data_IF_524301679751
#
_entry.id   IF_524301679751
#
_cell.length_a   1.000
_cell.length_b   1.000
_cell.length_c   1.000
_cell.angle_alpha   90.00
_cell.angle_beta   90.00
_cell.angle_gamma   90.00
#
_symmetry.space_group_name_H-M   'P 1'
#
loop_
_entity.id
_entity.type
_entity.pdbx_description
1 polymer ?
#
# COMPACT_ATOMS: atom_id res chain seq x y z
N UNK A 1 -28.10 12.69 -11.65
CA UNK A 1 -26.71 12.35 -10.87
C UNK A 1 -26.54 11.03 -9.84
N UNK A 2 -27.23 9.98 -10.09
CA UNK A 2 -27.20 8.85 -9.76
C UNK A 2 -27.55 7.90 -10.33
N UNK A 3 -26.44 7.66 -11.32
CA UNK A 3 -26.35 6.38 -12.46
C UNK A 3 -25.67 5.18 -11.74
N UNK A 4 -26.54 4.64 -11.36
CA UNK A 4 -26.61 3.16 -10.62
C UNK A 4 -25.11 2.55 -11.13
N UNK A 5 -23.45 3.26 -10.05
CA UNK A 5 -22.06 2.48 -10.55
C UNK A 5 -22.77 0.41 -10.03
N UNK A 6 -23.05 -0.33 -10.74
CA UNK A 6 -22.99 -1.68 -10.93
C UNK A 6 -21.32 -1.85 -9.41
N UNK A 7 -22.17 -1.89 -7.90
CA UNK A 7 -20.90 -1.84 -7.15
C UNK A 7 -21.07 -3.73 -7.58
N UNK A 8 -19.41 -4.01 -7.49
CA UNK A 8 -19.11 -5.41 -7.45
C UNK A 8 -18.98 -5.17 -5.80
N UNK A 9 -18.59 -6.44 -5.46
CA UNK A 9 -19.08 -6.92 -3.81
C UNK A 9 -17.83 -6.41 -3.62
N UNK A 10 -17.70 -5.68 -2.11
CA UNK A 10 -16.52 -5.36 -1.69
C UNK A 10 -15.33 -6.97 -1.30
N UNK A 11 -13.95 -6.49 -2.25
CA UNK A 11 -12.98 -7.24 -2.01
C UNK A 11 -12.16 -7.32 -0.58
N UNK A 12 -12.48 -8.43 -0.60
CA UNK A 12 -11.77 -7.80 1.28
C UNK A 12 -10.53 -9.36 1.32
N UNK A 13 -9.61 -8.95 1.71
CA UNK A 13 -8.09 -9.42 1.67
C UNK A 13 -7.98 -10.83 2.51
N UNK A 14 -7.00 -11.80 2.41
CA UNK A 14 -6.80 -12.88 3.01
C UNK A 14 -5.83 -12.89 4.33
N UNK A 15 -5.42 -11.44 3.94
CA UNK A 15 -4.15 -11.35 4.98
C UNK A 15 -4.39 -11.36 6.62
N UNK A 16 -3.90 -12.30 7.19
CA UNK A 16 -3.86 -12.44 8.76
C UNK A 16 -4.40 -11.46 9.61
N UNK A 17 -3.54 -10.30 9.47
CA UNK A 17 -3.98 -9.40 10.45
C UNK A 17 -4.77 -8.19 9.72
N UNK A 18 -5.33 -8.01 8.45
CA UNK A 18 -6.18 -7.13 7.50
C UNK A 18 -7.29 -6.77 8.90
N UNK A 19 -8.14 -7.54 9.02
CA UNK A 19 -9.30 -7.36 10.32
C UNK A 19 -8.60 -6.32 11.63
N UNK A 20 -7.27 -5.85 11.47
CA UNK A 20 -6.66 -5.04 12.61
C UNK A 20 -6.63 -3.71 11.96
N UNK A 21 -6.56 -3.91 10.30
CA UNK A 21 -6.27 -2.09 9.82
C UNK A 21 -7.56 -1.83 9.84
N UNK A 22 -8.10 -1.29 11.14
CA UNK A 22 -9.33 -0.41 11.24
C UNK A 22 -9.35 0.54 10.11
N UNK A 23 -8.42 1.35 10.02
CA UNK A 23 -8.12 2.91 8.57
C UNK A 23 -8.67 2.28 7.17
N UNK A 24 -8.21 0.99 7.03
CA UNK A 24 -8.98 0.31 5.74
C UNK A 24 -10.34 -0.35 5.61
N UNK A 25 -11.23 -0.85 6.92
CA UNK A 25 -12.02 -1.23 7.26
C UNK A 25 -12.79 -1.62 8.71
N UNK A 26 -13.22 -0.54 9.22
CA UNK A 26 -14.16 -0.36 10.19
C UNK A 26 -15.37 -1.03 10.73
N UNK A 27 -15.69 -2.00 10.54
CA UNK A 27 -17.20 -2.54 11.14
C UNK A 27 -17.41 -3.12 12.96
N UNK A 28 -18.50 -2.82 13.13
CA UNK A 28 -18.71 -2.95 14.80
C UNK A 28 -17.60 -2.40 15.64
N UNK A 29 -17.65 -1.02 15.12
CA UNK A 29 -16.55 -0.69 16.48
C UNK A 29 -15.69 -1.12 16.71
N UNK A 30 -14.67 -2.19 16.19
CA UNK A 30 -14.00 -3.28 16.15
C UNK A 30 -12.45 -2.77 17.16
N UNK A 31 -11.65 -1.42 17.03
CA UNK A 31 -10.90 -0.91 17.53
C UNK A 31 -11.24 0.30 18.34
N UNK A 32 -10.70 0.30 19.48
CA UNK A 32 -10.46 1.32 20.67
C UNK A 32 -9.44 1.95 21.02
N UNK A 33 -8.67 2.95 20.56
CA UNK A 33 -7.07 3.68 20.90
C UNK A 33 -7.61 4.32 22.22
N UNK A 34 -7.28 3.61 23.22
CA UNK A 34 -7.90 4.13 24.86
C UNK A 34 -6.38 5.14 24.93
N UNK A 35 -5.45 5.92 23.79
CA UNK A 35 -5.27 7.41 23.85
C UNK A 35 -6.25 8.19 23.42
N UNK A 36 -7.34 7.84 22.27
CA UNK A 36 -8.50 8.64 21.84
C UNK A 36 -9.76 8.87 22.59
N UNK A 37 -9.85 10.26 22.82
CA UNK A 37 -11.37 10.46 23.69
C UNK A 37 -11.96 10.88 22.85
N UNK A 38 -13.45 10.02 23.06
CA UNK A 38 -14.40 9.73 22.48
C UNK A 38 -15.24 8.42 22.29
N UNK A 39 -15.93 7.96 21.93
CA UNK A 39 -16.69 6.53 21.39
C UNK A 39 -16.04 6.40 20.05
N UNK A 40 -15.30 5.03 19.44
CA UNK A 40 -15.30 4.56 18.33
C UNK A 40 -16.81 4.56 17.11
N UNK A 41 -16.23 5.02 15.92
CA UNK A 41 -17.58 5.27 15.12
C UNK A 41 -17.31 4.18 14.42
N UNK A 42 -18.91 3.51 13.83
CA UNK A 42 -18.75 2.48 12.95
C UNK A 42 -18.62 3.27 10.99
N UNK A 43 -18.15 2.39 10.51
CA UNK A 43 -17.71 3.22 9.52
C UNK A 43 -16.54 4.06 9.30
N UNK A 44 -16.04 4.11 9.93
CA UNK A 44 -14.87 5.46 10.29
C UNK A 44 -13.81 5.09 9.34
N UNK A 45 -13.55 4.70 8.28
CA UNK A 45 -12.79 4.50 7.47
C UNK A 45 -12.52 4.78 6.02
N UNK A 46 -11.36 4.32 4.94
CA UNK A 46 -11.13 4.76 4.23
C UNK A 46 -11.87 4.79 2.63
N UNK A 47 -13.08 3.55 3.19
CA UNK A 47 -13.99 2.34 2.11
C UNK A 47 -12.89 1.35 1.54
N UNK A 48 -12.15 1.17 1.71
CA UNK A 48 -10.86 0.81 0.92
C UNK A 48 -11.42 -1.14 0.32
N UNK A 49 -12.03 -1.83 0.58
CA UNK A 49 -12.35 -2.98 0.07
C UNK A 49 -13.89 -2.43 -0.91
N UNK A 50 -14.69 -1.93 -0.97
CA UNK A 50 -15.24 -1.17 -1.81
C UNK A 50 -14.59 -0.55 -3.35
N UNK A 51 -13.29 0.27 -2.61
CA UNK A 51 -12.26 1.05 -3.51
C UNK A 51 -11.74 -0.14 -4.46
N UNK A 52 -11.43 -1.36 -3.98
CA UNK A 52 -10.53 -2.65 -4.48
C UNK A 52 -11.77 -3.44 -5.28
N UNK A 53 -13.25 -3.01 -4.74
CA UNK A 53 -14.06 -3.75 -6.11
C UNK A 53 -14.25 -2.70 -7.50
N UNK A 54 -13.17 -1.69 -7.24
CA UNK A 54 -12.86 -0.48 -8.71
C UNK A 54 -11.34 -1.06 -9.33
N UNK A 55 -10.63 -1.16 -8.46
CA UNK A 55 -9.20 -1.16 -8.85
C UNK A 55 -7.76 -1.41 -7.97
N UNK A 56 -7.27 -2.47 -7.43
CA UNK A 56 -6.29 -2.55 -6.58
C UNK A 56 -4.78 -2.34 -6.88
N UNK A 57 -4.72 -1.65 -7.74
CA UNK A 57 -3.33 -0.59 -8.00
C UNK A 57 -2.87 -1.29 -9.46
N UNK A 58 -1.18 -0.58 -10.05
CA UNK A 58 -0.98 -1.24 -11.31
C UNK A 58 0.74 -0.69 -10.99
N UNK A 59 1.43 -1.73 -11.53
CA UNK A 59 2.58 -1.70 -11.66
C UNK A 59 3.31 -0.65 -12.58
N UNK A 60 2.51 0.05 -12.44
CA UNK A 60 2.82 1.33 -13.89
C UNK A 60 2.63 2.78 -12.37
N UNK A 61 2.40 2.61 -11.25
CA UNK A 61 1.98 3.65 -10.49
C UNK A 61 3.21 3.23 -9.50
N UNK A 62 4.45 4.47 -9.26
CA UNK A 62 5.41 4.40 -8.49
C UNK A 62 5.12 5.52 -7.47
N UNK A 63 5.31 4.75 -6.40
CA UNK A 63 5.48 5.47 -5.04
C UNK A 63 7.08 5.69 -4.28
N UNK A 64 7.33 6.91 -4.45
CA UNK A 64 8.58 7.39 -3.72
C UNK A 64 8.83 7.75 -2.24
N UNK A 65 8.84 6.95 -1.53
CA UNK A 65 9.14 6.96 0.36
C UNK A 65 10.40 7.36 0.30
N UNK A 66 10.55 8.94 1.13
CA UNK A 66 11.20 9.73 1.74
C UNK A 66 11.56 9.28 2.61
N UNK A 67 12.10 8.44 3.71
CA UNK A 67 12.14 8.13 5.05
C UNK A 67 13.81 7.51 5.63
N UNK A 68 13.73 7.06 6.58
CA UNK A 68 15.11 6.37 7.06
C UNK A 68 15.49 5.08 6.07
N UNK A 69 14.30 4.58 5.00
CA UNK A 69 14.78 3.72 4.15
C UNK A 69 13.93 2.73 3.99
N UNK A 70 13.85 1.31 3.15
CA UNK A 70 12.89 0.24 3.50
C UNK A 70 13.79 -0.76 3.41
N UNK A 71 12.85 -1.51 4.23
CA UNK A 71 13.41 -3.54 4.44
C UNK A 71 13.26 -4.13 3.26
N UNK A 72 13.92 -4.10 1.97
CA UNK A 72 13.23 -4.53 0.72
C UNK A 72 13.48 -6.38 0.33
N UNK A 73 13.93 -6.88 1.36
CA UNK A 73 13.34 -8.14 1.74
C UNK A 73 12.14 -9.00 2.45
N UNK A 74 11.53 -7.79 3.47
CA UNK A 74 10.52 -7.94 3.90
C UNK A 74 9.46 -8.67 2.96
N UNK A 75 8.87 -10.12 3.07
CA UNK A 75 7.72 -10.92 2.21
C UNK A 75 6.50 -10.19 1.97
N UNK A 76 6.14 -9.14 2.66
CA UNK A 76 5.20 -8.38 2.23
C UNK A 76 5.14 -7.07 1.40
N UNK A 77 6.06 -6.70 1.45
CA UNK A 77 6.63 -5.81 0.51
C UNK A 77 7.76 -6.08 -0.44
N UNK A 78 8.34 -7.28 -0.79
CA UNK A 78 9.47 -7.29 -2.11
C UNK A 78 8.85 -7.28 -3.07
N UNK A 79 7.45 -8.08 -3.12
CA UNK A 79 7.10 -7.75 -4.79
C UNK A 79 6.37 -6.79 -4.84
N UNK A 80 6.29 -5.82 -4.37
CA UNK A 80 6.08 -4.33 -4.57
C UNK A 80 7.03 -3.28 -4.71
N UNK A 81 8.16 -3.78 -4.22
CA UNK A 81 9.49 -2.90 -4.24
C UNK A 81 9.69 -2.56 -5.49
N UNK A 82 10.41 -1.07 -6.16
CA UNK A 82 10.55 -0.97 -7.38
C UNK A 82 11.69 -1.40 -7.73
N UNK A 83 12.53 -1.67 -8.88
CA UNK A 83 13.60 -2.25 -9.12
C UNK A 83 14.09 -1.25 -10.23
N UNK A 84 15.06 -0.34 -10.58
CA UNK A 84 15.40 0.71 -11.29
C UNK A 84 15.90 -0.36 -12.19
N UNK A 85 15.15 -0.12 -13.85
CA UNK A 85 15.63 -0.98 -15.25
C UNK A 85 16.73 -0.48 -15.99
N UNK A 86 16.90 0.57 -15.18
CA UNK A 86 18.90 1.54 -15.72
C UNK A 86 19.59 0.92 -15.43
N UNK A 87 19.88 -0.02 -14.39
CA UNK A 87 21.08 -0.43 -13.56
C UNK A 87 21.50 -2.28 -13.47
N UNK A 88 22.42 -2.17 -14.08
CA UNK A 88 23.12 -3.51 -13.72
C UNK A 88 23.48 -3.80 -11.93
N UNK A 89 22.54 -4.52 -11.59
CA UNK A 89 23.20 -5.06 -10.10
C UNK A 89 24.63 -5.21 -9.91
N UNK A 90 25.05 -4.60 -8.83
CA UNK A 90 27.03 -4.70 -8.59
C UNK A 90 27.97 -5.14 -9.40
N UNK A 91 27.43 -3.96 -10.44
CA UNK A 91 29.06 -3.64 -11.53
C UNK A 91 29.52 -2.81 -11.11
N UNK A 92 29.32 -1.95 -9.77
CA UNK A 92 29.94 -0.75 -9.55
C UNK A 92 30.33 0.34 -10.77
N UNK A 93 28.80 0.27 -11.44
CA UNK A 93 28.82 1.66 -12.08
C UNK A 93 26.97 2.36 -12.65
N UNK A 94 27.55 3.77 -12.81
CA UNK A 94 26.53 4.51 -13.09
C UNK A 94 25.88 4.35 -14.50
N UNK A 95 25.14 2.99 -14.47
CA UNK A 95 24.87 2.34 -15.79
C UNK A 95 23.63 3.59 -16.40
N UNK A 96 22.75 3.76 -15.51
CA UNK A 96 21.32 5.30 -15.82
C UNK A 96 22.28 6.47 -16.52
N UNK A 97 23.44 6.72 -15.64
CA UNK A 97 23.63 8.01 -15.51
C UNK A 97 23.20 9.21 -14.88
N UNK A 98 22.74 8.78 -13.41
CA UNK A 98 21.44 9.24 -12.61
C UNK A 98 22.21 10.27 -11.43
N UNK A 99 23.86 9.39 -11.37
CA UNK A 99 24.75 10.38 -10.38
C UNK A 99 24.68 9.31 -9.20
N UNK A 100 23.96 8.15 -9.04
CA UNK A 100 24.20 6.71 -8.16
C UNK A 100 24.93 5.45 -8.74
N UNK A 101 25.48 5.22 -8.02
CA UNK A 101 26.00 3.66 -8.42
C UNK A 101 25.70 2.90 -7.49
N UNK A 102 24.69 1.91 -8.79
CA UNK A 102 24.00 0.87 -7.98
C UNK A 102 22.78 0.99 -7.08
N UNK A 103 21.94 2.02 -7.78
CA UNK A 103 20.98 2.37 -6.97
C UNK A 103 19.80 1.42 -7.01
N UNK A 104 19.62 0.10 -7.58
CA UNK A 104 18.88 -1.05 -7.41
C UNK A 104 17.75 -0.58 -7.32
N UNK A 105 16.95 -0.14 -6.03
CA UNK A 105 16.11 0.01 -5.28
C UNK A 105 15.78 1.34 -5.17
N UNK A 106 16.22 2.20 -5.99
CA UNK A 106 16.42 3.74 -5.27
C UNK A 106 17.08 4.55 -4.80
#
# INVERSE_FOLDING_TARGET
YKDQAVIDAPIVPNDPNFNKMWGLHNQNCQFVDPRMQGTPVDDADIDAPEAWGVHTGSESTLAAIIDTGCYIYHPDLAPNIWVNPGEIPGNGIDDDHNGYIDDIWG
#
